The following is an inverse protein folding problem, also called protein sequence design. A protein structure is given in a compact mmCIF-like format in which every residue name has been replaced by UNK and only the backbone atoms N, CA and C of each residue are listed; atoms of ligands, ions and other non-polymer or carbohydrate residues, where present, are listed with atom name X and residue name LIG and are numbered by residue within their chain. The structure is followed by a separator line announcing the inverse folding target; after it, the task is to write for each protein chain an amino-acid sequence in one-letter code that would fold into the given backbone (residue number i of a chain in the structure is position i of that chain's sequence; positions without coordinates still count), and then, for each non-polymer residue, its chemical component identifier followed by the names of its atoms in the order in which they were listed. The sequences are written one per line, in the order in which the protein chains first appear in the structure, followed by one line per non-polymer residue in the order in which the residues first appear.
data_IF_490330894654
#
_entry.id   IF_490330894654
#
_cell.length_a   1.000
_cell.length_b   1.000
_cell.length_c   1.000
_cell.angle_alpha   90.00
_cell.angle_beta   90.00
_cell.angle_gamma   90.00
#
_symmetry.space_group_name_H-M   'P 1'
#
loop_
_entity.id
_entity.type
_entity.pdbx_description
1 polymer ?
#
# COMPACT_ATOMS: atom_id res chain seq x y z
N UNK A 1 -8.22 9.71 -5.27
CA UNK A 1 -7.78 8.58 -6.54
C UNK A 1 -6.46 8.64 -6.11
N UNK A 2 -5.77 6.97 -6.08
CA UNK A 2 -3.96 7.60 -5.89
C UNK A 2 -3.68 6.56 -7.14
N UNK A 3 -3.14 6.83 -7.99
CA UNK A 3 -2.50 5.46 -8.52
C UNK A 3 -1.22 4.69 -8.12
N UNK A 4 -0.85 3.54 -8.10
CA UNK A 4 0.41 3.15 -7.30
C UNK A 4 0.86 2.84 -8.55
N UNK A 5 1.82 2.84 -9.41
CA UNK A 5 2.96 2.35 -10.04
C UNK A 5 3.82 1.65 -9.92
N UNK A 6 3.92 0.49 -10.73
CA UNK A 6 5.35 -0.59 -10.77
C UNK A 6 6.65 -0.20 -10.50
N UNK A 7 7.74 -0.86 -10.27
CA UNK A 7 8.85 -0.73 -10.41
C UNK A 7 9.18 -1.58 -11.63
N UNK A 8 9.21 -0.71 -12.72
CA UNK A 8 9.81 -1.53 -13.95
C UNK A 8 11.51 -1.23 -13.90
N UNK A 9 12.09 -2.01 -14.28
CA UNK A 9 13.81 -2.36 -15.17
C UNK A 9 13.70 -1.26 -15.76
N UNK A 10 14.67 0.18 -15.35
CA UNK A 10 14.74 0.57 -16.28
C UNK A 10 15.80 0.22 -17.18
N UNK A 11 15.89 -0.31 -18.33
CA UNK A 11 16.76 -0.37 -19.43
C UNK A 11 16.65 0.87 -20.09
N UNK A 12 18.10 1.51 -19.68
CA UNK A 12 18.31 3.10 -20.79
C UNK A 12 18.44 2.72 -22.09
N UNK A 13 16.91 3.33 -22.76
CA UNK A 13 16.59 4.25 -24.07
C UNK A 13 16.57 5.69 -24.44
N UNK A 14 17.76 6.33 -24.92
CA UNK A 14 18.12 7.82 -25.31
C UNK A 14 17.04 8.31 -25.90
N UNK A 15 16.97 9.21 -25.69
CA UNK A 15 16.18 10.67 -26.68
C UNK A 15 16.47 9.84 -28.35
N UNK A 16 15.15 9.64 -28.58
CA UNK A 16 14.85 10.26 -30.06
C UNK A 16 13.01 10.71 -30.23
N UNK A 17 12.80 11.35 -31.00
CA UNK A 17 11.34 12.35 -30.21
C UNK A 17 10.71 11.13 -31.27
N UNK A 18 9.24 10.98 -30.84
CA UNK A 18 8.04 10.65 -31.62
C UNK A 18 6.97 11.61 -30.83
N UNK A 19 6.12 11.66 -32.33
CA UNK A 19 5.29 12.28 -32.49
C UNK A 19 3.65 11.80 -31.16
N UNK A 20 3.19 12.82 -30.97
CA UNK A 20 2.52 12.83 -29.64
C UNK A 20 1.21 11.91 -30.08
N UNK A 21 0.76 11.08 -29.32
CA UNK A 21 0.11 9.66 -29.29
C UNK A 21 -1.42 10.89 -29.12
N UNK A 22 -2.54 10.18 -30.14
CA UNK A 22 -3.84 10.31 -30.67
C UNK A 22 -4.91 9.99 -28.78
N UNK A 23 -5.52 10.79 -29.04
CA UNK A 23 -6.64 11.06 -27.95
C UNK A 23 -7.50 9.35 -27.77
N UNK A 24 -7.20 9.43 -26.74
CA UNK A 24 -7.97 7.94 -26.80
C UNK A 24 -9.60 7.88 -26.33
N UNK A 25 -10.29 8.02 -26.99
CA UNK A 25 -12.11 8.13 -26.65
C UNK A 25 -12.27 6.66 -26.03
N UNK A 26 -12.82 7.07 -24.63
CA UNK A 26 -13.28 6.05 -23.31
C UNK A 26 -14.15 5.19 -24.11
N UNK A 27 -13.83 4.12 -24.22
CA UNK A 27 -14.87 2.63 -24.23
C UNK A 27 -15.41 2.40 -22.97
N UNK A 28 -16.51 2.73 -22.99
CA UNK A 28 -17.39 2.53 -21.68
C UNK A 28 -17.75 1.01 -21.69
N UNK A 29 -17.09 -0.13 -21.17
CA UNK A 29 -17.13 -1.84 -20.98
C UNK A 29 -17.91 -1.37 -20.20
N UNK A 30 -19.29 -1.43 -20.15
CA UNK A 30 -20.29 -1.53 -18.87
C UNK A 30 -20.51 -3.59 -19.11
N UNK A 31 -20.14 -4.27 -17.93
CA UNK A 31 -19.13 -4.93 -17.65
C UNK A 31 -20.95 -5.71 -16.84
N UNK A 32 -21.55 -6.44 -17.68
CA UNK A 32 -23.38 -7.12 -16.70
C UNK A 32 -22.08 -7.97 -15.78
N UNK A 33 -22.36 -7.80 -14.78
CA UNK A 33 -21.93 -9.10 -13.68
C UNK A 33 -23.28 -9.84 -13.68
N UNK A 34 -22.93 -11.11 -14.28
CA UNK A 34 -23.99 -11.97 -14.01
C UNK A 34 -23.76 -12.49 -11.88
N UNK A 35 -25.05 -12.75 -11.49
CA UNK A 35 -25.17 -13.05 -10.26
C UNK A 35 -24.54 -14.59 -9.76
N UNK A 36 -23.81 -14.57 -9.02
CA UNK A 36 -23.20 -16.16 -8.78
C UNK A 36 -24.35 -16.88 -8.38
N UNK A 37 -24.26 -17.88 -8.08
CA UNK A 37 -25.48 -19.19 -7.51
C UNK A 37 -24.96 -19.37 -6.16
N UNK A 38 -25.97 -19.56 -5.69
CA UNK A 38 -25.65 -19.89 -3.89
C UNK A 38 -25.27 -20.95 -3.70
N UNK A 39 -24.22 -21.94 -3.27
CA UNK A 39 -23.90 -23.16 -3.17
C UNK A 39 -22.18 -23.18 -2.76
N UNK A 40 -21.72 -23.31 -1.99
CA UNK A 40 -20.39 -23.61 -1.13
C UNK A 40 -20.34 -22.64 0.28
N UNK A 41 -19.88 -23.09 1.30
CA UNK A 41 -19.44 -22.87 2.67
C UNK A 41 -18.32 -22.05 2.81
N UNK A 42 -18.81 -20.87 3.76
CA UNK A 42 -17.84 -19.99 4.17
C UNK A 42 -16.37 -20.36 4.28
N UNK A 43 -16.19 -20.73 3.86
CA UNK A 43 -14.56 -21.48 4.13
C UNK A 43 -13.62 -21.29 2.85
N UNK A 44 -12.80 -19.56 2.60
CA UNK A 44 -12.11 -19.41 1.45
C UNK A 44 -11.86 -17.81 1.74
N UNK A 45 -12.15 -17.27 3.12
CA UNK A 45 -11.12 -15.82 2.98
C UNK A 45 -10.09 -15.64 3.56
N UNK A 46 -9.40 -16.16 2.74
CA UNK A 46 -7.71 -17.06 2.95
C UNK A 46 -6.82 -16.02 2.41
N UNK A 47 -5.55 -15.17 2.77
CA UNK A 47 -4.32 -14.46 2.53
C UNK A 47 -4.83 -13.88 1.40
N UNK A 48 -5.60 -14.18 0.10
CA UNK A 48 -5.73 -13.65 -0.96
C UNK A 48 -5.63 -12.10 -1.29
N UNK A 49 -5.64 -11.13 -0.41
CA UNK A 49 -5.95 -9.78 -0.42
C UNK A 49 -4.26 -9.58 -0.46
N UNK A 50 -3.32 -9.65 -0.12
CA UNK A 50 -2.53 -9.11 0.06
C UNK A 50 -1.44 -9.67 -1.00
N UNK A 51 -1.35 -11.06 -1.11
CA UNK A 51 -0.70 -11.53 -2.99
C UNK A 51 -1.37 -11.20 -3.70
N UNK A 52 -2.82 -10.84 -3.59
CA UNK A 52 -3.33 -9.82 -5.12
C UNK A 52 -2.59 -8.77 -5.04
N UNK A 53 -2.75 -7.82 -4.12
CA UNK A 53 -2.21 -6.73 -4.48
C UNK A 53 -0.93 -6.52 -4.86
N UNK A 54 -0.20 -6.85 -3.83
CA UNK A 54 1.51 -7.45 -4.73
C UNK A 54 1.59 -8.27 -5.88
N UNK A 55 1.20 -8.95 -6.34
CA UNK A 55 1.32 -9.60 -7.52
C UNK A 55 0.41 -8.63 -8.74
N UNK A 56 -0.50 -8.07 -8.53
CA UNK A 56 -1.18 -6.95 -9.50
C UNK A 56 0.15 -6.05 -9.59
N UNK A 57 0.91 -5.22 -8.61
CA UNK A 57 1.89 -4.53 -8.77
C UNK A 57 3.30 -5.20 -9.62
N UNK A 58 3.95 -5.95 -9.21
CA UNK A 58 4.57 -6.61 -10.14
C UNK A 58 4.08 -6.95 -11.29
N UNK A 59 3.30 -7.28 -11.82
CA UNK A 59 2.77 -7.66 -13.02
C UNK A 59 3.03 -6.52 -13.32
N UNK A 60 3.16 -5.05 -13.15
CA UNK A 60 3.04 -3.55 -13.84
C UNK A 60 1.86 -3.51 -14.02
N UNK A 61 0.39 -3.77 -13.19
CA UNK A 61 -0.51 -3.21 -13.69
C UNK A 61 -1.58 -2.02 -12.92
N UNK A 62 -2.02 -1.56 -13.23
CA UNK A 62 -2.41 -0.22 -12.28
C UNK A 62 -2.94 -1.17 -11.47
N UNK A 63 -2.88 0.25 -9.88
CA UNK A 63 -4.06 -0.40 -8.91
C UNK A 63 -4.37 0.99 -8.22
N UNK A 64 -5.88 0.75 -8.46
CA UNK A 64 -6.25 2.21 -7.90
C UNK A 64 -7.15 2.30 -6.20
N UNK A 65 -6.39 3.10 -5.79
CA UNK A 65 -6.68 2.84 -4.01
C UNK A 65 -7.36 4.33 -3.77
N UNK A 66 -8.24 4.23 -2.66
CA UNK A 66 -9.43 5.19 -2.02
C UNK A 66 -8.05 5.28 -0.83
N UNK A 67 -8.53 6.54 0.06
CA UNK A 67 -7.56 6.90 0.55
C UNK A 67 -8.53 7.56 1.84
N UNK A 68 -8.54 6.79 3.13
CA UNK A 68 -9.61 7.21 4.17
C UNK A 68 -8.67 7.97 5.63
N UNK A 69 -9.30 9.39 5.59
CA UNK A 69 -8.91 10.39 6.57
C UNK A 69 -9.94 10.50 7.35
N UNK A 70 -11.21 9.86 7.50
CA UNK A 70 -12.30 9.96 8.26
C UNK A 70 -12.05 9.08 9.35
N UNK A 71 -12.10 8.38 10.40
CA UNK A 71 -12.11 7.62 11.45
C UNK A 71 -13.46 6.98 11.80
N UNK A 72 -13.78 5.90 11.32
CA UNK A 72 -14.97 4.73 10.87
C UNK A 72 -14.86 3.59 10.46
N UNK A 73 -15.17 2.97 11.12
CA UNK A 73 -15.35 1.20 10.46
C UNK A 73 -16.34 1.20 9.41
N UNK A 74 -17.57 2.00 9.44
CA UNK A 74 -18.87 2.01 8.79
C UNK A 74 -18.01 2.81 7.48
N UNK A 75 -17.59 3.66 7.05
CA UNK A 75 -17.11 4.52 6.26
C UNK A 75 -15.92 3.86 5.62
N UNK A 76 -14.76 3.03 6.05
CA UNK A 76 -13.99 1.74 5.71
C UNK A 76 -14.69 1.18 4.74
N UNK A 77 -15.76 0.30 5.11
CA UNK A 77 -16.54 -0.31 4.78
C UNK A 77 -16.84 -0.19 3.50
N UNK A 78 -17.76 1.18 3.39
CA UNK A 78 -18.26 1.33 2.47
C UNK A 78 -17.37 1.77 1.71
N UNK A 79 -16.25 2.53 1.72
CA UNK A 79 -15.20 2.30 0.50
C UNK A 79 -14.33 1.84 0.13
N UNK A 80 -14.61 0.02 0.81
CA UNK A 80 -14.04 -0.72 0.22
C UNK A 80 -14.82 -1.66 -0.59
N UNK A 81 -15.99 -2.09 -0.43
CA UNK A 81 -17.13 -1.65 -1.25
C UNK A 81 -17.56 -1.32 -2.78
N UNK A 82 -16.99 -0.18 -2.61
CA UNK A 82 -16.87 1.25 -3.82
C UNK A 82 -16.29 0.37 -4.74
N UNK A 83 -15.23 -0.69 -4.63
CA UNK A 83 -14.59 -1.26 -6.29
C UNK A 83 -13.47 -0.71 -6.45
N UNK A 84 -12.63 -0.34 -5.33
CA UNK A 84 -11.11 0.03 -5.75
C UNK A 84 -10.44 -1.17 -5.11
N UNK A 85 -9.11 -1.59 -6.06
CA UNK A 85 -7.91 -2.56 -5.78
C UNK A 85 -7.91 -2.85 -4.27
N UNK A 86 -7.21 -1.43 -3.21
CA UNK A 86 -7.28 -1.23 -2.31
C UNK A 86 -7.26 -0.37 -1.23
N UNK A 87 -7.49 -0.16 -0.39
CA UNK A 87 -7.44 1.05 0.87
C UNK A 87 -6.58 1.58 1.73
N UNK A 88 -6.08 2.99 1.62
CA UNK A 88 -5.01 3.26 2.33
C UNK A 88 -6.40 4.02 3.99
N UNK A 89 -5.44 3.40 4.86
CA UNK A 89 -5.92 4.32 6.05
C UNK A 89 -4.78 4.98 6.55
N UNK A 90 -5.07 6.38 6.62
CA UNK A 90 -4.09 7.26 6.67
C UNK A 90 -4.10 7.70 8.53
N UNK A 91 -3.02 7.05 9.13
CA UNK A 91 -2.65 7.58 10.76
C UNK A 91 -1.44 8.67 10.65
N UNK A 92 -1.14 9.54 9.69
CA UNK A 92 -0.11 10.63 9.33
C UNK A 92 -1.16 12.01 9.72
N UNK A 93 -1.98 12.29 8.78
CA UNK A 93 -2.59 13.07 8.51
C UNK A 93 -4.26 13.05 8.67
N UNK A 94 -4.69 12.16 8.46
CA UNK A 94 -6.44 11.15 8.98
C UNK A 94 -6.42 11.43 9.99
N UNK A 95 -7.72 11.51 10.47
CA UNK A 95 -8.19 11.37 11.98
C UNK A 95 -8.23 10.50 12.80
N UNK A 96 -7.09 9.46 12.35
CA UNK A 96 -7.13 8.00 12.68
C UNK A 96 -5.75 7.28 14.04
N UNK A 97 -6.46 7.23 15.19
CA UNK A 97 -5.51 6.75 15.94
C UNK A 97 -5.60 5.54 15.86
N UNK A 98 -4.63 4.82 16.69
CA UNK A 98 -4.79 2.97 16.61
C UNK A 98 -6.30 2.24 17.09
N UNK A 99 -6.80 2.58 17.43
CA UNK A 99 -8.05 2.09 18.01
C UNK A 99 -9.11 2.25 16.70
N UNK A 100 -9.33 3.18 16.27
CA UNK A 100 -9.94 3.91 14.97
C UNK A 100 -9.19 2.76 13.63
N UNK A 101 -8.19 2.98 13.86
CA UNK A 101 -7.68 1.88 12.66
C UNK A 101 -7.87 0.60 12.74
N UNK A 102 -7.85 -0.16 14.10
CA UNK A 102 -8.13 -1.28 14.39
C UNK A 102 -9.27 -1.65 13.72
N UNK A 103 -10.87 -0.44 14.22
CA UNK A 103 -12.02 -0.93 13.58
C UNK A 103 -12.15 -1.00 12.33
N UNK A 104 -11.27 -0.30 12.11
CA UNK A 104 -11.06 0.35 10.16
C UNK A 104 -10.85 -1.05 9.48
N UNK A 105 -9.49 -1.51 10.01
CA UNK A 105 -9.00 -2.87 9.33
C UNK A 105 -9.90 -4.13 9.33
N UNK A 106 -10.36 -4.49 10.32
CA UNK A 106 -11.45 -5.33 10.70
C UNK A 106 -12.67 -4.96 9.87
N UNK A 107 -13.64 -3.84 9.63
CA UNK A 107 -14.65 -3.76 8.54
C UNK A 107 -14.26 -4.14 7.01
N UNK A 108 -12.87 -3.70 6.99
CA UNK A 108 -11.96 -3.91 5.37
C UNK A 108 -11.89 -5.49 5.19
N UNK A 109 -10.88 -5.90 6.24
CA UNK A 109 -10.91 -7.30 5.63
C UNK A 109 -11.99 -8.46 5.97
N UNK A 110 -13.16 -7.82 5.94
CA UNK A 110 -14.48 -8.90 5.48
C UNK A 110 -14.58 -8.86 4.10
N UNK A 111 -14.66 -7.80 3.23
CA UNK A 111 -14.43 -7.25 2.46
C UNK A 111 -13.77 -8.25 0.79
N UNK A 112 -12.68 -8.84 1.62
CA UNK A 112 -11.70 -8.90 0.71
C UNK A 112 -10.76 -8.04 0.33
N UNK A 113 -10.35 -6.79 0.72
CA UNK A 113 -10.06 -5.65 -0.12
C UNK A 113 -8.82 -5.18 0.80
N UNK A 114 -7.09 -5.50 0.02
CA UNK A 114 -6.40 -4.92 0.96
C UNK A 114 -6.19 -3.75 1.63
N UNK A 115 -5.89 -3.73 2.85
CA UNK A 115 -5.71 -2.65 2.95
C UNK A 115 -4.24 -1.79 3.55
N UNK A 116 -4.18 -1.04 3.43
CA UNK A 116 -2.50 -0.25 3.30
C UNK A 116 -2.78 0.65 4.77
N UNK A 117 -1.89 0.61 5.70
CA UNK A 117 -1.91 1.91 6.28
C UNK A 117 -0.50 3.03 6.00
N UNK A 118 -0.97 4.08 6.11
CA UNK A 118 -0.22 4.79 5.84
C UNK A 118 0.18 5.37 7.73
N UNK A 119 1.92 5.17 8.07
CA UNK A 119 1.98 5.47 9.51
C UNK A 119 2.37 6.42 9.46
N UNK A 120 2.42 7.19 10.88
CA UNK A 120 2.39 8.15 11.46
C UNK A 120 3.83 9.20 10.74
N UNK A 121 4.96 7.81 10.90
CA UNK A 121 6.50 8.45 10.64
C UNK A 121 7.33 6.49 10.46
N UNK A 122 8.51 6.73 10.00
CA UNK A 122 9.27 5.80 9.62
C UNK A 122 9.55 5.28 11.39
N UNK A 123 8.85 4.85 11.76
CA UNK A 123 8.79 4.28 13.46
C UNK A 123 8.41 2.91 13.37
N UNK A 124 9.11 1.87 14.02
CA UNK A 124 9.08 0.56 13.45
C UNK A 124 7.69 0.22 15.01
N UNK A 125 7.80 1.21 15.92
CA UNK A 125 6.34 0.99 16.83
C UNK A 125 5.48 1.06 16.16
N UNK A 126 4.80 2.02 15.38
CA UNK A 126 3.91 1.94 14.20
C UNK A 126 3.66 1.25 13.50
N UNK A 127 4.79 0.79 12.61
CA UNK A 127 4.66 -0.49 11.54
C UNK A 127 4.22 -1.61 12.56
N UNK A 128 5.13 -2.11 13.20
CA UNK A 128 4.22 -3.22 14.07
C UNK A 128 2.95 -3.36 14.33
N UNK A 129 2.67 -2.26 14.97
CA UNK A 129 1.17 -2.30 15.17
C UNK A 129 0.12 -2.31 14.02
N UNK A 130 0.29 -1.46 13.20
CA UNK A 130 -0.55 -1.54 11.81
C UNK A 130 -0.09 -3.04 11.20
N UNK A 131 0.43 -3.80 10.97
CA UNK A 131 0.95 -5.24 10.68
C UNK A 131 0.15 -6.12 11.59
N UNK A 132 0.36 -5.93 12.85
CA UNK A 132 -0.31 -7.18 14.24
C UNK A 132 -1.64 -6.72 13.92
N UNK A 133 -2.28 -5.26 13.89
CA UNK A 133 -3.47 -4.96 13.44
C UNK A 133 -3.96 -5.96 12.05
N UNK A 134 -3.38 -6.36 11.43
CA UNK A 134 -3.81 -7.13 9.97
C UNK A 134 -3.40 -6.18 8.81
N UNK A 135 -3.23 -4.98 8.64
CA UNK A 135 -2.91 -4.37 7.61
C UNK A 135 -2.14 -5.16 6.88
N UNK A 136 -2.56 -5.03 5.14
CA UNK A 136 -1.69 -5.76 4.21
C UNK A 136 -0.40 -5.80 3.98
N UNK A 137 -0.03 -4.02 4.64
CA UNK A 137 0.96 -3.64 4.36
C UNK A 137 0.85 -2.22 4.85
N UNK A 138 2.38 -1.48 4.63
CA UNK A 138 2.71 -0.29 5.47
C UNK A 138 3.08 1.28 3.66
N UNK A 139 2.23 2.38 4.37
CA UNK A 139 3.02 3.43 3.35
C UNK A 139 3.91 4.09 4.24
N UNK A 140 5.14 4.30 4.32
CA UNK A 140 6.06 4.56 5.22
C UNK A 140 6.21 6.34 4.37
N UNK A 141 6.15 7.20 5.43
CA UNK A 141 5.74 8.70 4.74
C UNK A 141 7.51 9.25 4.85
N UNK A 142 7.89 10.27 3.91
CA UNK A 142 9.00 11.12 4.25
C UNK A 142 10.63 10.29 3.93
N UNK A 143 10.60 9.40 3.43
CA UNK A 143 11.79 8.46 3.32
C UNK A 143 12.57 9.20 2.26
N UNK A 144 13.99 9.47 2.97
CA UNK A 144 15.01 10.28 2.45
C UNK A 144 16.42 9.54 1.25
N UNK A 145 16.42 8.29 1.99
CA UNK A 145 17.79 8.04 2.08
C UNK A 145 17.36 6.52 1.97
N UNK A 146 18.49 5.41 1.23
CA UNK A 146 18.66 4.14 1.34
C UNK A 146 18.46 3.57 2.53
N UNK A 147 19.09 4.13 3.30
CA UNK A 147 19.29 3.25 5.09
C UNK A 147 17.97 3.84 5.59
N UNK A 148 17.32 5.07 5.28
CA UNK A 148 15.86 5.15 5.88
C UNK A 148 14.56 4.17 5.02
N UNK A 149 15.13 3.67 4.02
CA UNK A 149 14.11 2.76 3.45
C UNK A 149 14.45 1.31 3.72
N UNK A 150 15.52 1.03 4.07
CA UNK A 150 15.92 -0.52 4.40
C UNK A 150 15.55 -0.60 6.38
N UNK A 151 15.61 0.74 6.15
CA UNK A 151 14.96 0.77 8.11
C UNK A 151 13.36 0.07 7.80
N UNK A 152 12.73 0.75 7.22
CA UNK A 152 11.39 0.87 6.43
C UNK A 152 11.33 -0.49 6.58
N UNK A 153 11.79 -1.50 5.26
CA UNK A 153 11.60 -3.00 4.79
C UNK A 153 12.18 -3.24 5.91
N UNK A 154 12.99 -3.30 6.96
CA UNK A 154 13.55 -4.03 8.36
C UNK A 154 12.40 -4.30 9.35
N UNK A 155 11.65 -3.33 9.46
CA UNK A 155 10.52 -3.05 10.38
C UNK A 155 9.45 -3.94 10.03
N UNK A 156 9.22 -4.45 8.70
CA UNK A 156 8.14 -4.69 7.75
C UNK A 156 8.54 -6.37 7.77
N UNK A 157 9.68 -6.82 7.79
CA UNK A 157 10.12 -8.30 8.18
C UNK A 157 10.67 -8.70 9.46
N UNK A 158 10.16 -9.85 9.32
CA UNK A 158 10.53 -10.49 10.40
C UNK A 158 12.40 -11.32 10.21
N UNK A 159 13.35 -11.47 10.93
CA UNK A 159 14.33 -12.01 10.51
C UNK A 159 14.46 -13.25 10.30
N UNK A 160 15.33 -13.60 9.26
CA UNK A 160 16.59 -12.95 9.04
C UNK A 160 17.06 -11.12 8.13
N UNK A 161 15.48 -11.39 7.37
CA UNK A 161 15.33 -10.53 6.80
C UNK A 161 14.83 -9.43 7.44
N UNK A 162 14.65 -9.18 8.43
CA UNK A 162 14.58 -7.57 9.33
C UNK A 162 14.54 -7.82 10.75
N UNK A 163 14.23 -6.57 11.26
CA UNK A 163 13.88 -6.77 12.80
C UNK A 163 12.44 -6.33 13.34
N UNK A 164 11.52 -7.01 12.35
CA UNK A 164 10.22 -7.16 13.08
C UNK A 164 10.16 -8.28 14.41
N UNK A 165 9.57 -7.45 15.54
CA UNK A 165 9.28 -8.32 16.59
C UNK A 165 7.69 -9.29 16.33
N UNK A 166 7.86 -10.51 17.06
CA UNK A 166 7.14 -11.38 16.62
C UNK A 166 6.03 -10.91 17.89
N UNK A 167 4.25 -10.79 17.28
CA UNK A 167 3.05 -9.79 17.33
C UNK A 167 1.83 -9.90 16.95
N UNK A 168 2.09 -10.75 15.92
CA UNK A 168 0.89 -11.15 14.91
C UNK A 168 -0.81 -11.17 15.67
N UNK A 169 -1.05 -10.66 17.18
CA UNK A 169 -2.27 -10.60 17.75
C UNK A 169 -3.26 -10.55 16.75
N UNK A 170 -3.59 -9.97 15.91
CA UNK A 170 -4.83 -9.93 15.28
C UNK A 170 -4.42 -10.73 13.53
N UNK A 171 -3.43 -10.33 13.12
CA UNK A 171 -2.65 -10.78 11.50
C UNK A 171 -2.97 -12.32 11.70
N UNK A 172 -2.91 -13.44 12.96
CA UNK A 172 -2.90 -14.52 12.63
C UNK A 172 -4.10 -15.05 12.61
N UNK A 173 -5.10 -13.82 13.28
CA UNK A 173 -6.77 -14.66 13.36
C UNK A 173 -7.03 -14.96 11.92
N UNK A 174 -6.59 -13.81 10.80
CA UNK A 174 -7.10 -14.11 9.49
C UNK A 174 -6.38 -14.96 8.68
N UNK A 175 -5.61 -15.54 8.84
CA UNK A 175 -3.95 -16.58 8.53
C UNK A 175 -4.34 -17.68 9.36
N UNK A 176 -5.23 -18.57 8.37
CA UNK A 176 -4.42 -19.88 9.16
C UNK A 176 -3.25 -20.54 9.57
N UNK A 177 -2.10 -20.17 8.25
CA UNK A 177 -1.05 -20.44 8.27
C UNK A 177 -0.30 -19.26 8.55
N UNK A 178 -0.42 -18.72 9.36
CA UNK A 178 0.36 -17.02 9.83
C UNK A 178 1.59 -17.45 10.58
N UNK A 179 2.63 -17.17 9.68
CA UNK A 179 4.11 -17.54 10.17
C UNK A 179 4.94 -16.63 9.84
N UNK A 180 6.22 -16.22 10.14
CA UNK A 180 7.26 -15.37 9.87
C UNK A 180 7.86 -15.34 8.24
N UNK A 181 8.00 -16.53 7.39
CA UNK A 181 8.17 -17.05 6.47
C UNK A 181 6.90 -16.20 5.52
N UNK A 182 5.41 -16.67 5.83
CA UNK A 182 4.30 -16.37 5.09
C UNK A 182 4.21 -14.38 5.04
N UNK A 183 4.41 -14.12 6.09
CA UNK A 183 4.37 -12.79 6.30
C UNK A 183 5.62 -11.95 5.55
N UNK A 184 6.68 -12.50 5.59
CA UNK A 184 7.38 -11.67 4.59
C UNK A 184 7.68 -11.77 3.28
N UNK A 185 7.00 -12.72 2.91
CA UNK A 185 6.48 -12.92 1.32
C UNK A 185 5.31 -11.81 1.35
N UNK A 186 4.44 -11.56 1.94
CA UNK A 186 3.35 -11.26 1.91
C UNK A 186 3.20 -9.55 1.85
N UNK A 187 3.54 -9.05 3.37
CA UNK A 187 3.30 -8.17 3.64
C UNK A 187 4.07 -6.91 2.60
N UNK A 188 3.20 -6.02 2.42
CA UNK A 188 3.81 -4.57 1.42
C UNK A 188 4.83 -3.63 2.31
N UNK A 189 5.63 -3.06 2.11
CA UNK A 189 6.38 -2.19 2.43
C UNK A 189 6.34 -0.73 1.26
N UNK A 190 5.74 -0.05 1.29
CA UNK A 190 5.66 0.83 0.59
C UNK A 190 6.37 2.17 1.10
N UNK A 191 7.40 3.26 0.71
CA UNK A 191 7.68 3.97 0.88
C UNK A 191 6.90 5.43 -0.41
N UNK A 192 6.89 6.59 0.98
CA UNK A 192 6.75 7.76 0.08
C UNK A 192 8.17 8.68 -0.06
N UNK A 193 8.05 9.14 -1.20
CA UNK A 193 9.23 10.06 -1.87
C UNK A 193 8.45 11.36 -2.02
N UNK A 194 8.65 12.14 -1.25
CA UNK A 194 8.22 13.52 -0.76
C UNK A 194 9.11 14.59 -0.85
N UNK A 195 10.36 14.75 -1.05
CA UNK A 195 11.10 15.41 -1.11
C UNK A 195 12.10 15.75 -1.87
N UNK A 196 12.77 17.00 -2.24
CA UNK A 196 13.56 17.18 -3.51
C UNK A 196 15.09 15.99 -2.96
N UNK A 197 16.13 16.23 -1.53
CA UNK A 197 16.84 15.18 -1.30
C UNK A 197 16.28 13.66 -1.47
N UNK A 198 15.35 13.11 -1.48
CA UNK A 198 14.50 11.96 -2.04
C UNK A 198 14.67 11.86 -3.34
N UNK A 199 13.95 12.67 -3.85
CA UNK A 199 14.27 12.79 -5.79
C UNK A 199 15.85 12.47 -6.19
N UNK A 200 16.77 13.38 -5.85
CA UNK A 200 17.99 12.99 -6.00
C UNK A 200 18.53 11.85 -6.18
N UNK A 201 17.89 10.82 -5.02
CA UNK A 201 18.61 10.01 -4.31
C UNK A 201 17.53 8.56 -4.67
N UNK A 202 15.97 8.63 -5.47
CA UNK A 202 15.42 8.45 -5.84
C UNK A 202 15.65 6.77 -6.14
N UNK A 203 16.95 6.55 -7.04
CA UNK A 203 17.02 5.18 -7.91
C UNK A 203 17.60 4.41 -6.77
N UNK A 204 18.29 4.73 -5.88
CA UNK A 204 19.65 4.24 -4.65
C UNK A 204 17.78 3.76 -3.87
N UNK A 205 17.02 4.75 -3.27
CA UNK A 205 16.22 4.00 -2.22
C UNK A 205 15.10 2.82 -3.32
N UNK A 206 14.71 3.31 -4.17
CA UNK A 206 13.96 2.16 -5.14
C UNK A 206 14.51 1.20 -5.46
N UNK A 207 15.84 0.84 -5.13
CA UNK A 207 16.93 -0.33 -5.85
C UNK A 207 16.48 -1.52 -3.94
N UNK A 208 16.43 -0.12 -2.80
CA UNK A 208 16.36 -1.41 -1.40
C UNK A 208 15.84 -2.61 -1.81
N UNK A 209 16.54 -4.20 -1.22
CA UNK A 209 15.23 -5.02 -1.53
C UNK A 209 14.77 -4.88 -0.63
N UNK A 210 12.78 -5.48 -0.81
CA UNK A 210 12.06 -4.98 -0.32
C UNK A 210 11.17 -4.33 -0.19
N UNK A 211 11.63 -2.59 -0.45
CA UNK A 211 10.59 -1.99 -1.04
C UNK A 211 9.83 -2.38 -2.04
N UNK A 212 8.24 -2.58 -2.51
CA UNK A 212 7.51 -3.23 -3.46
C UNK A 212 6.85 -2.44 -3.97
N UNK A 213 6.55 -0.83 -3.76
CA UNK A 213 5.91 0.40 -4.04
C UNK A 213 6.30 1.41 -3.72
N UNK A 214 6.42 2.41 -4.54
CA UNK A 214 6.90 4.07 -4.66
C UNK A 214 5.61 4.93 -4.45
N UNK A 215 5.45 5.85 -3.57
CA UNK A 215 4.37 6.91 -3.48
C UNK A 215 4.98 8.21 -3.34
N UNK A 216 4.71 8.87 -4.32
CA UNK A 216 4.87 10.77 -4.76
C UNK A 216 3.64 11.02 -3.78
N UNK A 217 4.00 11.98 -2.39
CA UNK A 217 3.48 12.75 -1.68
C UNK A 217 3.44 14.18 -2.78
N UNK A 218 2.00 14.64 -3.11
CA UNK A 218 2.15 15.56 -3.90
C UNK A 218 2.46 17.22 -3.50
N UNK A 219 2.25 16.89 -2.05
CA UNK A 219 2.03 18.76 -1.09
C UNK A 219 3.19 18.84 -0.53
N UNK A 220 3.57 17.81 -0.18
CA UNK A 220 5.31 17.92 0.68
C UNK A 220 6.55 17.94 -0.17
N UNK A 221 6.33 17.23 -1.44
CA UNK A 221 6.73 17.42 -2.75
C UNK A 221 7.01 19.02 -3.26
N UNK A 222 5.99 19.22 -3.16
CA UNK A 222 5.68 20.93 -3.86
C UNK A 222 6.37 22.06 -2.58
N UNK A 223 6.33 21.65 -1.53
CA UNK A 223 6.76 22.77 -0.21
C UNK A 223 8.04 22.53 -0.30
N UNK A 224 8.71 20.91 -0.94
CA UNK A 224 10.26 21.20 -0.57
C UNK A 224 10.60 21.83 -1.98
N UNK A 225 10.27 21.72 -2.47
CA UNK A 225 10.47 22.53 -4.21
C UNK A 225 10.44 23.99 -3.65
N UNK A 226 9.70 24.75 -2.41
CA UNK A 226 9.40 26.26 -2.42
C UNK A 226 8.38 26.75 -2.96
N UNK A 227 7.45 25.54 -3.04
CA UNK A 227 5.72 26.22 -3.93
C UNK A 227 4.71 25.49 -2.48
N UNK A 228 3.97 26.32 -2.70
CA UNK A 228 2.44 26.44 -2.27
C UNK A 228 1.76 25.07 -2.63
N UNK A 229 1.40 23.99 -1.71
CA UNK A 229 0.56 23.22 -1.88
C UNK A 229 -0.42 23.06 -2.98
N UNK A 230 -0.98 22.39 -3.75
CA UNK A 230 -2.26 22.54 -4.40
C UNK A 230 -2.82 21.59 -4.05
N UNK A 231 -4.25 21.51 -3.98
CA UNK A 231 -5.48 20.59 -3.73
C UNK A 231 -6.13 20.19 -4.78
#
# INVERSE_FOLDING_TARGET
MQVCHPLLPFHRRVLEGDPAPERCRARTHRRVLQPCAPGGGAQQLSYAAAVGLREVLTAGKPAIGAWCVIPGSFTAEAVAAAGFDWVCIDAQHGLIGYQEMLGMLQAVAVTGVPSLVRVPWNDPGWIMKALDAGAAGVIVPMVNSPEEAEAAVGACRYPPQGFRSWGPTRASLHAASYSPDTANRSVICAVMVETVPALDRLDEIVSVPGVDAVFIGPSDFALSMGFAPRS
#
